data_IF_151783962747
#
_entry.id   IF_151783962747
#
_cell.length_a   1.000
_cell.length_b   1.000
_cell.length_c   1.000
_cell.angle_alpha   90.00
_cell.angle_beta   90.00
_cell.angle_gamma   90.00
#
_symmetry.space_group_name_H-M   'P 1'
#
loop_
_entity.id
_entity.type
_entity.pdbx_description
1 polymer ?
#
# COMPACT_ATOMS: atom_id res chain seq x y z
N UNK A 1 8.42 2.68 -7.29
CA UNK A 1 9.19 2.20 -6.24
C UNK A 1 11.02 3.08 -6.57
N UNK A 2 11.28 2.99 -8.17
CA UNK A 2 12.55 4.16 -8.00
C UNK A 2 12.23 5.39 -8.19
N UNK A 3 10.90 6.29 -8.84
CA UNK A 3 10.43 7.53 -8.46
C UNK A 3 10.51 7.71 -6.80
N UNK A 4 10.30 6.74 -6.07
CA UNK A 4 10.21 6.60 -4.54
C UNK A 4 11.68 7.63 -4.19
N UNK A 5 13.04 6.64 -4.24
CA UNK A 5 14.40 6.91 -4.56
C UNK A 5 15.01 8.31 -4.92
N UNK A 6 14.56 8.34 -6.06
CA UNK A 6 15.69 9.08 -7.29
C UNK A 6 14.80 10.64 -7.40
N UNK A 7 13.00 10.26 -7.58
CA UNK A 7 12.35 11.36 -7.79
C UNK A 7 11.39 11.77 -7.21
N UNK A 8 11.13 11.57 -5.90
CA UNK A 8 10.23 11.45 -4.72
C UNK A 8 9.23 12.94 -5.43
N UNK A 9 10.23 14.08 -5.93
CA UNK A 9 8.56 15.17 -5.96
C UNK A 9 7.89 14.99 -7.19
N UNK A 10 7.85 13.99 -8.15
CA UNK A 10 7.09 13.84 -9.00
C UNK A 10 6.19 12.55 -8.37
N UNK A 11 6.19 11.42 -7.56
CA UNK A 11 5.62 10.67 -7.16
C UNK A 11 3.75 11.60 -7.11
N UNK A 12 3.79 12.64 -6.29
CA UNK A 12 2.09 12.84 -6.07
C UNK A 12 1.75 13.06 -7.59
N UNK A 13 2.33 13.43 -8.47
CA UNK A 13 1.75 13.85 -9.43
C UNK A 13 1.19 12.50 -10.72
N UNK A 14 2.15 11.76 -10.84
CA UNK A 14 1.95 10.65 -11.10
C UNK A 14 0.92 9.75 -10.45
N UNK A 15 0.96 9.80 -9.35
CA UNK A 15 -0.31 8.73 -8.74
C UNK A 15 -1.87 9.50 -9.01
N UNK A 16 -1.79 11.30 -9.06
CA UNK A 16 -2.96 11.60 -9.10
C UNK A 16 -3.12 11.44 -10.59
N UNK A 17 -2.51 11.69 -11.50
CA UNK A 17 -2.78 10.83 -12.86
C UNK A 17 -3.08 9.70 -12.77
N UNK A 18 -2.70 8.72 -12.20
CA UNK A 18 -3.28 7.42 -11.83
C UNK A 18 -4.47 7.12 -11.44
N UNK A 19 -5.32 7.97 -10.22
CA UNK A 19 -6.20 8.02 -9.59
C UNK A 19 -7.11 8.75 -11.09
N UNK A 20 -6.83 10.13 -11.49
CA UNK A 20 -8.02 10.64 -12.18
C UNK A 20 -8.41 9.51 -13.78
N UNK A 21 -7.26 8.64 -14.19
CA UNK A 21 -7.74 7.52 -15.35
C UNK A 21 -8.46 6.43 -14.16
N UNK A 22 -8.36 5.99 -14.01
CA UNK A 22 -9.52 5.60 -12.76
C UNK A 22 -10.75 5.64 -12.63
N UNK A 23 -10.58 7.10 -12.10
CA UNK A 23 -12.01 7.51 -11.94
C UNK A 23 -12.79 7.91 -13.72
N UNK A 24 -12.28 8.24 -14.54
CA UNK A 24 -12.59 8.81 -15.74
C UNK A 24 -13.36 7.38 -16.86
N UNK A 25 -12.29 6.54 -16.33
CA UNK A 25 -12.34 4.85 -17.22
C UNK A 25 -12.77 4.02 -16.27
N UNK A 26 -13.12 4.10 -15.54
CA UNK A 26 -13.11 2.80 -14.56
C UNK A 26 -12.28 2.14 -13.42
N UNK A 27 -12.58 1.53 -12.48
CA UNK A 27 -11.74 0.85 -11.70
C UNK A 27 -11.01 -0.46 -11.93
N UNK A 28 -9.65 -0.85 -12.25
CA UNK A 28 -9.13 -2.38 -12.43
C UNK A 28 -8.53 -2.69 -11.36
N UNK A 29 -7.74 -3.81 -11.49
CA UNK A 29 -6.76 -4.20 -10.35
C UNK A 29 -5.82 -3.80 -10.41
N UNK A 30 -5.46 -2.80 -10.97
CA UNK A 30 -3.94 -1.87 -11.29
C UNK A 30 -4.50 -0.72 -9.85
N UNK A 31 -5.86 0.02 -10.41
CA UNK A 31 -6.15 0.80 -9.30
C UNK A 31 -6.12 1.06 -7.70
N UNK A 32 -6.05 -0.42 -7.41
CA UNK A 32 -6.38 -0.72 -5.81
C UNK A 32 -4.97 -0.50 -5.86
N UNK A 33 -3.45 -0.71 -6.13
CA UNK A 33 -2.37 0.07 -5.65
C UNK A 33 -2.34 1.98 -5.91
N UNK A 34 -2.78 1.48 -7.04
CA UNK A 34 -2.78 3.51 -7.21
C UNK A 34 -3.83 3.84 -6.39
N UNK A 35 -4.55 3.55 -5.62
CA UNK A 35 -5.59 4.31 -4.47
C UNK A 35 -4.24 3.69 -3.11
N UNK A 36 -3.49 2.78 -2.61
CA UNK A 36 -2.87 2.59 -1.41
C UNK A 36 -1.78 3.60 -1.39
N UNK A 37 -1.54 4.05 -2.57
CA UNK A 37 -0.59 5.39 -2.87
C UNK A 37 -1.11 7.03 -3.01
N UNK A 38 -2.08 6.79 -3.15
CA UNK A 38 -3.02 8.08 -3.19
C UNK A 38 -2.85 8.11 -1.25
N UNK A 39 -2.95 7.03 -0.44
CA UNK A 39 -3.05 7.37 0.96
C UNK A 39 -2.01 7.70 1.26
N UNK A 40 -0.81 6.82 0.54
CA UNK A 40 1.08 7.65 1.55
C UNK A 40 0.79 8.46 0.93
N UNK A 41 0.05 9.39 -0.03
CA UNK A 41 0.30 11.03 -0.52
C UNK A 41 -0.60 11.96 0.43
N UNK A 42 -1.48 11.04 1.13
CA UNK A 42 -2.57 12.38 1.74
C UNK A 42 -1.50 12.60 2.96
N UNK A 43 -1.28 11.30 3.80
CA UNK A 43 -0.76 11.25 4.74
C UNK A 43 0.65 12.04 4.47
N UNK A 44 1.57 12.05 3.69
CA UNK A 44 2.75 12.67 3.67
C UNK A 44 2.34 14.10 3.22
N UNK A 45 1.33 15.32 2.54
CA UNK A 45 1.67 16.18 1.66
C UNK A 45 0.72 16.86 3.02
N UNK A 46 -1.23 16.26 3.33
CA UNK A 46 -1.53 16.84 4.19
C UNK A 46 -1.90 16.43 6.05
N UNK A 47 -1.16 15.42 6.12
CA UNK A 47 -1.23 14.59 7.26
C UNK A 47 -2.52 14.51 7.95
N UNK A 48 -3.32 14.14 6.77
CA UNK A 48 -4.83 13.18 7.33
C UNK A 48 -4.81 11.58 7.19
N UNK A 49 -4.25 11.31 8.19
CA UNK A 49 -4.47 9.89 8.60
C UNK A 49 -6.07 9.49 8.15
N UNK A 50 -6.99 10.27 8.66
CA UNK A 50 -8.41 9.33 8.76
C UNK A 50 -8.45 8.87 7.43
N UNK A 51 -8.63 10.27 6.57
CA UNK A 51 -8.86 9.70 5.20
C UNK A 51 -7.97 8.98 4.30
N UNK A 52 -6.68 8.81 4.61
CA UNK A 52 -5.73 8.22 4.01
C UNK A 52 -5.76 6.39 4.66
N UNK A 53 -6.59 6.34 5.59
CA UNK A 53 -7.28 4.97 6.22
C UNK A 53 -8.49 4.58 5.45
N UNK A 54 -8.76 5.42 5.21
CA UNK A 54 -10.33 5.45 4.18
C UNK A 54 -10.15 5.01 2.65
N UNK A 55 -8.86 5.63 2.47
CA UNK A 55 -8.25 5.21 1.26
C UNK A 55 -7.67 4.10 1.30
N UNK A 56 -7.24 3.76 2.13
CA UNK A 56 -6.70 2.06 2.45
C UNK A 56 -7.28 1.16 2.26
N UNK A 57 -8.29 1.34 2.97
CA UNK A 57 -9.53 0.13 2.96
C UNK A 57 -9.97 0.20 1.54
N UNK A 58 -9.88 1.32 0.75
CA UNK A 58 -11.11 1.25 -0.48
C UNK A 58 -10.09 0.56 -1.81
N UNK A 59 -9.02 0.58 -1.23
CA UNK A 59 -7.55 0.00 -2.20
C UNK A 59 -7.61 -1.71 -1.49
N UNK A 60 -7.74 -2.37 -0.57
CA UNK A 60 -7.80 -3.73 -0.03
C UNK A 60 -9.82 -4.11 0.02
N UNK A 61 -10.35 -3.35 -0.38
CA UNK A 61 -11.79 -4.09 -1.37
C UNK A 61 -12.05 -3.72 -2.40
N UNK A 62 -10.82 -3.47 -3.36
CA UNK A 62 -10.80 -3.63 -4.95
C UNK A 62 -9.56 -4.99 -4.86
N UNK A 63 -8.70 -5.02 -4.36
CA UNK A 63 -8.00 -6.70 -4.45
C UNK A 63 -8.94 -7.67 -4.35
N UNK A 64 -9.96 -7.67 -3.24
CA UNK A 64 -11.07 -8.94 -2.87
C UNK A 64 -11.40 -8.39 -4.31
N UNK A 65 -12.62 -7.14 -4.36
CA UNK A 65 -13.21 -6.90 -5.78
C UNK A 65 -12.54 -7.41 -7.21
N UNK A 66 -11.30 -7.50 -7.52
CA UNK A 66 -10.92 -7.75 -9.03
C UNK A 66 -10.21 -8.99 -8.48
N UNK A 67 -10.07 -10.07 -7.59
CA UNK A 67 -8.78 -11.00 -7.10
C UNK A 67 -7.70 -10.55 -8.04
N UNK A 68 -6.87 -9.37 -7.41
CA UNK A 68 -5.89 -8.61 -8.17
C UNK A 68 -4.46 -9.44 -6.79
N UNK A 69 -4.30 -10.48 -8.16
CA UNK A 69 -2.65 -11.19 -7.11
C UNK A 69 -1.62 -10.52 -7.90
N UNK A 70 -1.68 -9.49 -8.69
CA UNK A 70 -0.74 -9.03 -8.83
C UNK A 70 -0.11 -7.54 -8.37
N UNK A 71 -1.26 -7.31 -8.10
CA UNK A 71 -1.30 -5.85 -6.92
C UNK A 71 -1.52 -5.82 -5.76
N UNK A 72 -1.66 -7.35 -5.39
CA UNK A 72 -1.99 -8.38 -4.04
C UNK A 72 -0.85 -7.64 -3.02
N UNK A 73 0.71 -7.84 -3.00
CA UNK A 73 1.27 -7.48 -2.42
C UNK A 73 1.62 -6.19 -2.32
N UNK A 74 2.12 -5.83 -3.01
CA UNK A 74 2.08 -3.98 -2.82
C UNK A 74 1.01 -3.44 -2.55
N UNK A 75 -0.02 -3.88 -2.81
CA UNK A 75 -1.19 -3.13 -1.90
C UNK A 75 -1.18 -3.32 -0.68
N UNK A 76 -0.76 -4.38 -0.33
CA UNK A 76 -1.50 -5.38 1.17
C UNK A 76 -0.31 -4.62 2.02
N UNK A 77 1.47 -4.43 1.48
CA UNK A 77 2.52 -3.77 2.05
C UNK A 77 2.22 -2.53 2.19
N UNK A 78 1.82 -1.84 1.31
CA UNK A 78 1.15 -0.21 1.35
C UNK A 78 0.21 0.01 2.53
N UNK A 79 -0.75 -0.52 2.32
CA UNK A 79 -1.83 -0.50 3.75
C UNK A 79 -1.48 -0.44 4.50
N UNK A 80 -0.61 -1.88 5.11
CA UNK A 80 -0.63 -2.75 6.37
C UNK A 80 0.54 -1.89 6.90
N UNK A 81 1.21 -1.72 5.62
CA UNK A 81 2.90 -1.22 6.48
C UNK A 81 3.21 0.21 6.53
N UNK A 82 2.55 1.02 6.03
CA UNK A 82 2.80 2.28 5.70
C UNK A 82 1.12 3.51 6.09
N UNK A 83 0.26 2.87 6.16
CA UNK A 83 -1.15 3.43 6.59
C UNK A 83 -1.80 3.51 7.52
N UNK A 84 -2.21 1.72 8.18
CA UNK A 84 -2.78 1.03 8.72
C UNK A 84 -1.93 1.19 10.50
N UNK A 85 -0.60 1.53 10.84
CA UNK A 85 0.08 1.41 11.80
C UNK A 85 -0.44 2.52 12.50
N UNK A 86 -0.62 3.97 11.59
CA UNK A 86 -0.66 5.33 12.14
C UNK A 86 -2.68 5.14 13.16
N UNK A 87 -2.99 4.20 12.97
CA UNK A 87 -4.64 4.15 13.57
C UNK A 87 -4.81 2.86 14.04
N UNK A 88 -4.06 1.76 13.69
CA UNK A 88 -4.10 -0.04 14.08
C UNK A 88 -3.91 0.00 14.97
N UNK A 89 -3.45 -1.04 16.25
CA UNK A 89 -2.47 -1.64 16.81
C UNK A 89 -1.61 -2.20 15.53
N UNK A 90 -0.18 -1.78 15.91
CA UNK A 90 0.69 -2.24 15.04
C UNK A 90 0.99 -3.81 15.36
N UNK A 91 0.50 -4.89 16.48
CA UNK A 91 0.30 -6.27 16.11
C UNK A 91 -0.89 -6.81 14.76
N UNK A 92 -2.08 -5.91 14.75
CA UNK A 92 -2.94 -6.21 13.88
C UNK A 92 -2.54 -6.27 12.63
N UNK A 93 -0.86 -5.06 12.20
CA UNK A 93 -0.63 -5.26 10.56
C UNK A 93 0.06 -6.17 10.39
N UNK A 94 0.55 -7.30 11.33
CA UNK A 94 2.17 -7.87 11.32
C UNK A 94 1.30 -9.56 10.16
N UNK A 95 0.21 -9.65 10.88
CA UNK A 95 -0.26 -10.97 9.98
C UNK A 95 -0.68 -10.29 8.45
N UNK A 96 -1.08 -9.40 7.99
CA UNK A 96 -1.45 -9.36 6.82
C UNK A 96 -0.48 -9.07 5.78
N UNK A 97 0.64 -8.20 6.70
CA UNK A 97 2.35 -7.87 6.31
C UNK A 97 2.60 -9.54 5.85
N UNK A 98 3.24 -10.06 6.66
CA UNK A 98 3.55 -11.82 6.49
C UNK A 98 2.70 -12.25 5.13
N UNK A 99 1.25 -12.31 5.27
CA UNK A 99 0.52 -12.95 4.21
C UNK A 99 1.12 -12.15 2.99
N UNK A 100 1.35 -10.60 2.65
CA UNK A 100 2.10 -9.95 1.40
C UNK A 100 3.62 -10.34 1.12
N UNK A 101 4.52 -10.87 2.53
CA UNK A 101 5.26 -11.59 1.88
C UNK A 101 5.39 -12.62 1.11
N UNK A 102 4.25 -13.84 1.37
CA UNK A 102 4.11 -15.02 0.79
C UNK A 102 3.41 -14.78 -0.21
N UNK A 103 2.85 -14.27 -0.64
CA UNK A 103 2.42 -13.84 -1.88
C UNK A 103 3.43 -13.09 -3.12
N UNK A 104 4.06 -11.97 -2.71
CA UNK A 104 4.74 -11.40 -3.23
C UNK A 104 6.04 -12.69 -3.76
N UNK A 105 6.26 -13.34 -2.60
CA UNK A 105 7.37 -14.42 -3.22
C UNK A 105 6.57 -15.66 -4.15
N UNK A 106 5.43 -15.56 -3.80
CA UNK A 106 4.78 -16.94 -5.05
C UNK A 106 4.62 -16.26 -6.22
N UNK A 107 4.57 -14.75 -6.59
CA UNK A 107 4.07 -14.09 -7.80
C UNK A 107 5.04 -13.43 -8.67
N UNK A 108 6.32 -13.69 -7.44
CA UNK A 108 7.70 -13.26 -8.49
C UNK A 108 7.79 -11.60 -7.92
N UNK A 109 6.92 -10.60 -7.48
CA UNK A 109 6.39 -9.19 -6.43
C UNK A 109 7.72 -8.98 -5.93
N UNK A 110 9.11 -9.97 -6.08
CA UNK A 110 10.69 -9.78 -5.13
C UNK A 110 10.40 -8.45 -4.46
N UNK A 111 10.44 -7.31 -4.77
CA UNK A 111 10.26 -5.86 -4.56
C UNK A 111 9.38 -5.70 -3.63
N UNK A 112 8.60 -5.63 -3.57
CA UNK A 112 7.51 -5.63 -2.32
C UNK A 112 7.22 -6.60 -1.33
N UNK A 113 7.60 -8.28 -1.43
CA UNK A 113 8.20 -9.10 -0.76
C UNK A 113 9.08 -9.00 0.24
N UNK A 114 10.51 -7.85 -0.55
CA UNK A 114 11.38 -7.34 0.32
C UNK A 114 10.86 -6.20 1.28
N UNK A 115 10.10 -4.86 0.90
CA UNK A 115 9.84 -4.35 1.38
C UNK A 115 8.88 -4.30 2.49
N UNK A 116 7.88 -5.37 2.36
CA UNK A 116 7.23 -6.12 3.33
C UNK A 116 7.82 -6.70 4.64
N UNK A 117 9.11 -7.53 4.26
CA UNK A 117 10.07 -7.88 5.16
C UNK A 117 10.45 -6.73 6.06
N UNK A 118 10.81 -5.58 5.24
CA UNK A 118 11.47 -4.72 6.18
C UNK A 118 10.50 -4.20 7.06
N UNK A 119 9.11 -3.86 6.70
CA UNK A 119 8.13 -2.79 7.46
C UNK A 119 7.45 -4.09 8.34
N UNK A 120 7.09 -5.42 8.61
CA UNK A 120 7.06 -6.24 9.39
C UNK A 120 8.07 -6.56 10.14
N UNK A 121 9.58 -6.41 9.78
CA UNK A 121 10.62 -6.45 10.85
C UNK A 121 10.76 -4.87 12.04
N UNK A 122 10.13 -4.05 11.31
CA UNK A 122 10.10 -2.86 12.16
C UNK A 122 9.40 -2.55 12.72
N UNK A 123 7.59 -3.06 12.34
CA UNK A 123 7.05 -3.29 13.05
C UNK A 123 6.75 -4.01 14.20
N UNK A 124 6.94 -5.43 13.99
CA UNK A 124 7.62 -6.05 15.29
C UNK A 124 8.55 -5.49 16.27
N UNK A 125 9.48 -4.58 16.19
CA UNK A 125 10.85 -3.94 16.35
C UNK A 125 9.75 -3.41 17.39
N UNK A 126 8.53 -2.56 16.36
CA UNK A 126 8.06 -1.52 17.94
C UNK A 126 6.99 -1.89 18.52
N UNK A 127 6.67 -2.98 17.92
CA UNK A 127 5.73 -4.16 19.26
C UNK A 127 6.25 -4.69 20.43
N UNK A 128 7.21 -4.99 20.11
CA UNK A 128 8.10 -5.69 21.06
C UNK A 128 8.09 -7.40 20.98
N UNK A 129 7.89 -7.69 20.13
CA UNK A 129 7.66 -9.08 19.23
C UNK A 129 9.21 -9.60 18.40
#
# INVERSE_FOLDING_TARGET
>A
TYLYYVRKEYLPIVICRMIQLSLSHGVCRESAFAFACYGITLIGVSGNVEESYRIGNLALGLIDRFEARESFARTHCTVYGFLNPWIDPVQSCLPPLKHAIDVGLLTGDTEYAMISVQQYTLLSLISGQ
#
